data_IF_119536288038
#
_entry.id   IF_119536288038
#
_cell.length_a   1.000
_cell.length_b   1.000
_cell.length_c   1.000
_cell.angle_alpha   90.00
_cell.angle_beta   90.00
_cell.angle_gamma   90.00
#
_symmetry.space_group_name_H-M   'P 1'
#
loop_
_entity.id
_entity.type
_entity.pdbx_description
1 polymer ?
#
# COMPACT_ATOMS: atom_id res chain seq x y z
N UNK A 1 -1.77 4.75 -1.57
CA UNK A 1 -2.21 4.86 -0.52
C UNK A 1 -1.88 6.07 0.10
N UNK A 2 -2.80 6.47 0.74
CA UNK A 2 -3.39 7.84 1.27
C UNK A 2 -2.69 7.82 2.05
N UNK A 3 -2.38 6.86 3.07
CA UNK A 3 -1.15 7.23 4.33
C UNK A 3 0.20 7.54 3.85
N UNK A 4 0.46 7.10 2.61
CA UNK A 4 2.15 7.34 2.25
C UNK A 4 2.30 8.79 2.04
N UNK A 5 0.96 9.59 1.14
CA UNK A 5 1.18 10.70 0.74
C UNK A 5 1.39 11.47 1.93
N UNK A 6 0.44 10.83 3.46
CA UNK A 6 0.26 12.23 4.49
C UNK A 6 1.70 12.10 5.10
N UNK A 7 2.51 10.91 5.31
CA UNK A 7 3.55 10.81 5.45
C UNK A 7 4.54 11.69 5.14
N UNK A 8 4.89 11.21 3.60
CA UNK A 8 5.92 12.12 2.87
C UNK A 8 5.66 13.45 3.05
N UNK A 9 4.96 14.13 3.02
CA UNK A 9 4.34 15.79 3.46
C UNK A 9 4.95 15.79 4.54
N UNK A 10 4.28 15.04 5.73
CA UNK A 10 5.13 15.55 7.39
C UNK A 10 6.87 15.69 7.22
N UNK A 11 7.42 14.19 6.10
CA UNK A 11 8.44 14.62 6.22
C UNK A 11 9.14 15.64 5.61
N UNK A 12 8.89 16.09 4.69
CA UNK A 12 9.10 16.85 3.61
C UNK A 12 9.15 18.63 4.79
N UNK A 13 8.07 18.77 5.56
CA UNK A 13 7.89 20.07 6.39
C UNK A 13 8.42 20.23 7.70
N UNK A 14 8.96 19.19 7.90
CA UNK A 14 9.90 18.67 9.50
C UNK A 14 10.59 19.86 9.72
N UNK A 15 11.63 20.78 8.66
CA UNK A 15 12.73 21.43 9.04
C UNK A 15 12.65 22.78 8.11
N UNK A 16 11.12 22.80 7.41
CA UNK A 16 11.54 23.78 6.11
C UNK A 16 9.79 24.07 5.89
N UNK A 17 9.39 25.18 7.12
CA UNK A 17 8.17 26.00 7.49
C UNK A 17 8.80 27.51 6.81
N UNK A 18 9.98 27.88 7.02
CA UNK A 18 10.34 29.33 6.21
C UNK A 18 9.87 29.79 5.19
N UNK A 19 8.55 31.00 4.81
CA UNK A 19 8.84 31.07 3.36
C UNK A 19 7.87 30.69 3.22
N UNK A 20 7.47 29.51 3.40
CA UNK A 20 6.33 28.15 2.69
C UNK A 20 4.42 29.24 2.42
N UNK A 21 4.26 29.90 3.21
CA UNK A 21 2.85 30.60 3.13
C UNK A 21 2.06 29.59 3.85
N UNK A 22 0.87 30.24 4.03
CA UNK A 22 -0.02 28.85 4.65
C UNK A 22 -0.47 27.81 4.48
N UNK A 23 -0.54 26.81 5.28
CA UNK A 23 -0.58 25.60 5.38
C UNK A 23 -0.01 24.89 4.49
N UNK A 24 1.61 24.79 4.33
CA UNK A 24 2.23 24.40 3.04
C UNK A 24 2.23 23.07 2.41
N UNK A 25 1.84 21.91 3.75
CA UNK A 25 1.35 20.69 3.42
C UNK A 25 0.36 20.56 2.45
N UNK A 26 -0.83 21.16 2.99
CA UNK A 26 -2.01 20.88 2.42
C UNK A 26 -1.86 21.27 0.84
N UNK A 27 -0.99 22.72 0.56
CA UNK A 27 -0.59 23.37 -0.78
C UNK A 27 0.22 22.35 -1.70
N UNK A 28 0.65 21.60 -0.46
CA UNK A 28 1.68 20.31 -1.51
C UNK A 28 1.00 19.36 -2.05
N UNK A 29 -0.52 18.68 -1.09
CA UNK A 29 -0.96 17.48 -1.35
C UNK A 29 -2.25 18.23 -2.63
N UNK A 30 -2.36 19.64 -2.14
CA UNK A 30 -3.60 19.86 -3.31
C UNK A 30 -2.88 20.15 -4.67
N UNK A 31 -1.85 20.25 -4.64
CA UNK A 31 -1.15 20.24 -6.51
C UNK A 31 -1.23 18.75 -6.68
N UNK A 32 -0.58 18.55 -5.71
CA UNK A 32 -0.93 16.32 -6.56
C UNK A 32 -1.81 15.99 -6.48
N UNK A 33 -2.87 16.55 -5.95
CA UNK A 33 -4.37 15.78 -6.54
C UNK A 33 -4.60 16.51 -7.37
N UNK A 34 -4.20 18.40 -7.96
CA UNK A 34 -4.68 18.62 -9.35
C UNK A 34 -3.54 18.04 -10.64
N UNK A 35 -2.61 17.51 -10.13
CA UNK A 35 -1.31 17.05 -11.13
C UNK A 35 -2.03 15.59 -11.68
N UNK A 36 -2.37 15.01 -10.60
CA UNK A 36 -3.35 13.28 -10.48
C UNK A 36 -4.54 13.69 -11.02
N UNK A 37 -5.82 14.53 -11.12
CA UNK A 37 -6.61 15.56 -11.98
C UNK A 37 -6.69 14.79 -13.30
N UNK A 38 -5.20 15.25 -14.20
CA UNK A 38 -4.72 15.41 -15.31
C UNK A 38 -4.83 13.73 -15.89
N UNK A 39 -4.94 13.08 -15.08
CA UNK A 39 -4.89 11.37 -15.59
C UNK A 39 -5.61 10.81 -16.03
N UNK A 40 -6.71 10.28 -16.78
CA UNK A 40 -7.38 9.46 -17.18
C UNK A 40 -7.70 8.40 -16.12
N UNK A 41 -7.70 8.31 -14.63
CA UNK A 41 -7.62 7.41 -13.94
C UNK A 41 -9.16 7.52 -12.87
N UNK A 42 -9.73 6.34 -12.37
CA UNK A 42 -10.85 6.65 -11.14
C UNK A 42 -9.78 5.81 -10.03
N UNK A 43 -9.32 6.94 -9.13
CA UNK A 43 -8.64 6.75 -7.73
C UNK A 43 -9.50 6.91 -6.66
N UNK A 44 -9.40 5.40 -5.90
CA UNK A 44 -9.36 5.67 -4.79
C UNK A 44 -8.19 5.67 -3.59
N UNK A 45 -8.41 6.23 -2.76
CA UNK A 45 -7.73 6.77 -1.47
C UNK A 45 -7.62 6.00 -0.28
N UNK A 46 -6.92 4.99 -0.01
CA UNK A 46 -7.23 4.13 1.05
C UNK A 46 -6.17 4.30 2.54
N UNK A 47 -6.52 4.84 3.25
CA UNK A 47 -6.20 5.09 4.67
C UNK A 47 -5.98 4.01 5.46
N UNK A 48 -5.04 4.13 6.29
CA UNK A 48 -5.09 3.28 7.70
C UNK A 48 -6.17 3.44 8.29
N UNK A 49 -6.86 1.95 9.21
CA UNK A 49 -7.61 1.97 10.52
C UNK A 49 -7.11 1.57 11.66
N UNK A 50 -8.21 1.38 12.26
CA UNK A 50 -7.59 1.25 14.16
C UNK A 50 -6.81 0.03 14.48
N UNK A 51 -7.10 -0.83 13.86
CA UNK A 51 -6.07 -2.13 13.92
C UNK A 51 -4.58 -2.06 12.86
N UNK A 52 -4.76 -1.32 12.93
CA UNK A 52 -2.97 -1.01 12.18
C UNK A 52 -1.89 -1.07 13.29
N UNK A 53 -1.24 -1.99 13.06
CA UNK A 53 0.22 -1.98 14.37
C UNK A 53 0.98 -0.68 14.99
N UNK A 54 0.72 -0.64 15.64
CA UNK A 54 1.84 0.85 16.62
C UNK A 54 2.79 0.85 16.38
N UNK A 55 3.15 -0.56 16.67
CA UNK A 55 4.83 -0.13 16.34
C UNK A 55 5.61 -1.22 15.54
N UNK A 56 6.29 -0.78 14.66
CA UNK A 56 6.82 -1.39 13.22
C UNK A 56 8.62 -1.19 13.57
N UNK A 57 9.17 -1.77 13.67
CA UNK A 57 10.72 -2.00 13.55
C UNK A 57 11.26 -1.40 14.39
N UNK A 58 10.60 -1.58 15.93
CA UNK A 58 10.50 -1.52 17.14
C UNK A 58 10.64 0.08 17.37
N UNK A 59 9.75 0.84 16.42
CA UNK A 59 10.02 2.02 16.63
C UNK A 59 8.26 2.39 16.47
N UNK A 60 7.71 3.56 17.80
CA UNK A 60 6.51 3.68 17.37
C UNK A 60 6.23 4.50 16.36
N UNK A 61 4.92 4.15 14.99
CA UNK A 61 4.32 4.36 14.53
C UNK A 61 3.88 5.73 14.44
N UNK A 62 4.61 6.80 13.78
CA UNK A 62 4.58 8.32 14.17
C UNK A 62 2.98 8.55 13.47
N UNK A 63 2.13 8.81 14.32
CA UNK A 63 1.00 9.49 14.42
C UNK A 63 1.38 10.74 13.25
N UNK A 64 0.46 10.59 12.15
CA UNK A 64 0.06 11.63 11.15
C UNK A 64 -1.23 12.81 12.26
N UNK A 65 -0.61 14.11 12.12
CA UNK A 65 -1.26 15.11 12.67
C UNK A 65 -3.17 14.75 12.59
N UNK A 66 -4.01 14.46 13.33
CA UNK A 66 -4.98 14.14 13.12
C UNK A 66 -6.13 15.20 12.11
N UNK A 67 -5.58 16.46 12.14
CA UNK A 67 -6.20 17.78 11.70
C UNK A 67 -5.98 18.01 10.09
N UNK A 68 -4.89 17.13 9.81
CA UNK A 68 -4.26 17.25 8.46
C UNK A 68 -4.97 16.40 7.96
N UNK A 69 -5.01 14.96 8.44
CA UNK A 69 -5.60 13.59 7.49
C UNK A 69 -7.13 14.00 7.78
N UNK A 70 -7.34 14.74 8.60
CA UNK A 70 -9.38 15.27 7.76
C UNK A 70 -9.75 15.97 7.40
N UNK A 71 -8.72 17.14 7.30
CA UNK A 71 -8.87 17.97 5.86
C UNK A 71 -7.86 17.52 4.79
N UNK A 72 -7.09 16.93 4.59
CA UNK A 72 -6.68 16.40 3.80
C UNK A 72 -8.24 15.37 2.71
N UNK A 73 -8.72 14.49 3.61
CA UNK A 73 -10.01 13.69 3.77
C UNK A 73 -10.89 14.27 3.37
N UNK A 74 -11.32 15.59 3.38
CA UNK A 74 -11.93 16.99 2.76
C UNK A 74 -11.94 17.17 1.60
N UNK A 75 -10.40 17.44 1.37
CA UNK A 75 -9.93 17.56 -0.25
C UNK A 75 -10.23 16.61 -0.97
N UNK A 76 -9.68 15.73 -0.85
CA UNK A 76 -10.20 14.46 -1.40
C UNK A 76 -11.83 14.44 -2.30
N UNK A 77 -12.92 14.70 -0.98
CA UNK A 77 -13.81 14.50 -1.49
C UNK A 77 -14.33 16.21 -2.32
N UNK A 78 -13.79 16.71 -2.47
CA UNK A 78 -13.94 18.29 -3.09
C UNK A 78 -13.73 17.81 -4.54
N UNK A 79 -12.20 17.79 -4.46
CA UNK A 79 -11.91 17.18 -5.90
C UNK A 79 -12.68 15.51 -6.40
N UNK A 80 -13.36 15.50 -5.70
CA UNK A 80 -14.12 14.09 -6.30
C UNK A 80 -13.68 12.71 -6.15
N UNK A 81 -12.56 12.40 -5.54
CA UNK A 81 -12.15 11.74 -5.34
C UNK A 81 -12.19 10.56 -4.11
N UNK A 82 -13.06 9.00 -4.97
CA UNK A 82 -13.16 7.85 -3.51
C UNK A 82 -12.40 8.19 -2.59
N UNK A 83 -12.23 7.65 -1.35
CA UNK A 83 -11.17 7.38 -0.33
C UNK A 83 -12.13 6.27 0.29
N UNK A 84 -11.24 5.39 1.49
CA UNK A 84 -11.53 4.26 2.35
C UNK A 84 -10.30 4.03 3.43
N UNK A 85 -11.42 3.72 4.87
CA UNK A 85 -10.02 3.11 5.89
C UNK A 85 -10.23 2.02 6.18
N UNK A 86 -9.03 1.64 5.89
CA UNK A 86 -8.90 0.20 6.05
C UNK A 86 -9.18 -0.64 7.11
N UNK A 87 -9.48 -1.64 7.55
CA UNK A 87 -9.94 -2.55 8.80
C UNK A 87 -8.37 -2.56 9.78
N UNK A 88 -6.93 -2.40 8.90
CA UNK A 88 -5.65 -2.62 8.98
C UNK A 88 -5.08 -1.22 8.48
N UNK A 89 -3.99 -2.32 8.02
CA UNK A 89 -3.09 -1.41 6.93
C UNK A 89 -3.45 -1.39 5.86
N UNK A 90 -3.55 0.39 5.51
CA UNK A 90 -3.94 0.19 3.80
C UNK A 90 -2.88 -0.42 2.90
N UNK A 91 -1.97 -0.86 3.07
CA UNK A 91 -1.52 -1.69 1.95
C UNK A 91 -1.88 -3.01 1.56
N UNK A 92 -2.26 -4.15 3.20
CA UNK A 92 -2.52 -5.11 2.60
C UNK A 92 -3.81 -5.14 2.34
N UNK A 93 -4.84 -4.06 2.52
CA UNK A 93 -6.25 -3.89 2.27
C UNK A 93 -6.02 -3.64 0.57
N UNK A 94 -4.83 -2.77 -0.07
CA UNK A 94 -4.85 -2.06 -1.63
C UNK A 94 -5.16 -3.83 -2.25
N UNK A 95 -3.67 -4.24 -1.34
CA UNK A 95 -3.35 -5.46 -2.26
C UNK A 95 -4.42 -6.61 -2.21
N UNK A 96 -5.39 -7.15 -1.67
CA UNK A 96 -6.45 -7.67 -1.35
C UNK A 96 -7.43 -7.14 -2.16
N UNK A 97 -7.53 -5.81 -2.34
CA UNK A 97 -8.52 -5.03 -3.73
C UNK A 97 -7.86 -5.71 -5.11
N UNK A 98 -6.62 -5.56 -5.28
CA UNK A 98 -5.95 -5.83 -6.46
C UNK A 98 -6.17 -6.98 -6.52
N UNK A 99 -6.15 -8.09 -6.02
CA UNK A 99 -6.37 -9.42 -5.93
C UNK A 99 -7.72 -9.75 -5.99
N UNK A 100 -8.67 -9.23 -5.58
CA UNK A 100 -10.32 -9.16 -5.57
C UNK A 100 -10.47 -8.84 -7.22
N UNK A 101 -9.71 -8.11 -8.08
CA UNK A 101 -9.87 -7.14 -9.65
C UNK A 101 -10.70 -6.17 -9.29
N UNK A 102 -11.06 -5.62 -7.55
CA UNK A 102 -11.77 -4.27 -7.30
C UNK A 102 -11.05 -3.06 -8.51
N UNK A 103 -9.90 -3.05 -7.97
CA UNK A 103 -9.01 -1.86 -8.45
C UNK A 103 -7.93 -2.73 -9.74
N UNK A 104 -7.28 -2.08 -10.31
CA UNK A 104 -6.38 -2.68 -11.69
C UNK A 104 -4.54 -2.49 -11.22
N UNK A 105 -4.66 -1.56 -10.15
CA UNK A 105 -3.02 -1.40 -9.91
C UNK A 105 -3.02 -0.24 -8.72
N UNK A 106 -2.06 -0.67 -7.84
CA UNK A 106 -1.76 -0.05 -6.39
C UNK A 106 -0.80 1.05 -6.42
N UNK A 107 -1.41 2.38 -6.05
CA UNK A 107 0.05 3.50 -6.69
C UNK A 107 0.60 3.88 -4.89
N UNK A 108 1.70 3.61 -4.97
CA UNK A 108 2.75 3.51 -3.91
C UNK A 108 4.50 3.90 -3.97
N UNK A 109 4.52 4.27 -2.98
CA UNK A 109 6.28 4.64 -2.96
C UNK A 109 7.07 3.58 -2.25
N UNK A 110 6.27 2.63 -1.66
CA UNK A 110 6.64 1.46 -0.79
C UNK A 110 6.34 -0.13 -1.51
N UNK A 111 6.98 -0.65 -1.14
CA UNK A 111 7.04 -2.63 -2.04
C UNK A 111 6.02 -3.08 -0.78
N UNK A 112 5.45 -2.44 0.40
CA UNK A 112 5.04 -3.02 1.44
C UNK A 112 3.84 -4.17 0.54
N UNK A 113 2.93 -3.29 -0.38
CA UNK A 113 1.95 -3.40 -0.48
C UNK A 113 2.01 -5.54 -1.74
N UNK A 114 3.46 -5.40 -2.50
CA UNK A 114 3.68 -6.37 -3.03
C UNK A 114 4.07 -7.48 -2.49
N UNK A 115 4.35 -7.78 -1.13
CA UNK A 115 4.66 -8.42 0.05
C UNK A 115 3.29 -8.60 0.85
N UNK A 116 2.02 -8.00 0.47
CA UNK A 116 1.15 -8.48 1.02
C UNK A 116 0.59 -9.51 -0.30
N UNK A 117 0.95 -9.27 -0.96
CA UNK A 117 0.54 -10.23 -2.46
C UNK A 117 -0.50 -9.52 -3.69
N UNK A 118 -0.29 -7.72 -3.61
CA UNK A 118 -0.40 -7.28 -4.65
C UNK A 118 -0.35 -7.66 -5.95
N UNK A 119 -1.28 -7.92 -7.01
CA UNK A 119 -1.05 -8.12 -8.25
C UNK A 119 -0.18 -7.13 -8.98
N UNK A 120 -0.63 -5.94 -9.29
CA UNK A 120 0.16 -4.66 -9.78
C UNK A 120 0.35 -3.65 -8.91
N UNK A 121 1.68 -3.52 -8.76
CA UNK A 121 1.87 -1.86 -8.13
C UNK A 121 2.77 -1.19 -9.11
N UNK A 122 2.23 0.10 -8.78
CA UNK A 122 2.75 1.05 -9.84
C UNK A 122 3.67 2.50 -8.27
N UNK A 123 4.93 2.29 -9.04
CA UNK A 123 5.45 2.73 -7.91
C UNK A 123 5.98 4.30 -8.69
N UNK A 124 6.20 5.19 -7.88
CA UNK A 124 6.46 6.85 -8.26
C UNK A 124 7.78 7.08 -7.25
N UNK A 125 8.49 7.74 -8.06
CA UNK A 125 9.57 8.95 -7.09
C UNK A 125 9.32 9.66 -6.08
N UNK A 126 9.73 10.02 -4.87
CA UNK A 126 9.39 11.04 -4.67
C UNK A 126 11.00 12.15 -4.97
N UNK A 127 10.72 13.74 -4.53
CA UNK A 127 8.84 14.44 -4.84
C UNK A 127 8.51 13.78 -5.71
N UNK A 128 6.98 13.60 -5.79
CA UNK A 128 6.63 13.27 -7.08
C UNK A 128 6.35 15.22 -8.19
N UNK A 129 6.99 14.94 -8.78
CA UNK A 129 7.43 16.24 -9.66
C UNK A 129 6.20 16.32 -10.76
N UNK A 130 5.83 15.09 -11.35
CA UNK A 130 4.98 14.06 -12.38
C UNK A 130 5.06 12.78 -12.30
N UNK A 131 3.68 12.20 -12.49
CA UNK A 131 3.47 11.13 -12.72
C UNK A 131 3.77 10.49 -13.98
N UNK A 132 4.96 10.91 -14.41
CA UNK A 132 5.10 10.95 -16.09
C UNK A 132 5.91 9.48 -16.19
N UNK A 133 7.18 9.34 -15.16
CA UNK A 133 8.02 8.49 -15.12
C UNK A 133 7.84 7.10 -13.65
N UNK A 134 7.05 6.18 -13.85
CA UNK A 134 6.73 5.46 -13.09
C UNK A 134 7.21 4.03 -13.02
N UNK A 135 7.89 3.14 -12.03
CA UNK A 135 7.76 2.20 -12.00
C UNK A 135 6.52 0.72 -11.68
N UNK A 136 6.59 -0.22 -12.85
CA UNK A 136 5.29 -1.14 -12.75
C UNK A 136 6.05 -2.43 -12.53
N UNK A 137 5.17 -3.01 -11.25
CA UNK A 137 5.64 -4.46 -11.10
C UNK A 137 4.41 -5.16 -10.81
N UNK A 138 3.97 -6.06 -12.15
CA UNK A 138 3.13 -6.94 -11.84
C UNK A 138 4.06 -8.49 -11.41
N UNK A 139 3.07 -9.24 -10.62
CA UNK A 139 3.25 -10.73 -10.45
C UNK A 139 4.49 -11.36 -11.31
N UNK A 140 3.70 -11.34 -12.57
CA UNK A 140 4.32 -11.71 -13.15
C UNK A 140 5.48 -11.53 -13.80
N UNK A 141 6.01 -9.93 -13.71
CA UNK A 141 7.38 -9.55 -14.00
C UNK A 141 7.92 -10.13 -12.71
N UNK A 142 7.72 -10.05 -11.78
CA UNK A 142 8.09 -10.59 -10.74
C UNK A 142 8.67 -12.04 -10.62
N UNK A 143 7.57 -12.86 -10.50
CA UNK A 143 8.12 -14.18 -11.07
C UNK A 143 8.74 -14.28 -12.47
N UNK A 144 8.91 -14.14 -13.01
CA UNK A 144 9.79 -14.38 -14.28
C UNK A 144 10.97 -13.73 -14.55
N UNK A 145 11.09 -12.15 -13.89
CA UNK A 145 11.96 -11.77 -14.14
C UNK A 145 13.22 -11.74 -12.79
N UNK A 146 12.65 -11.85 -11.30
CA UNK A 146 13.06 -12.56 -10.51
C UNK A 146 13.56 -13.60 -9.62
N UNK A 147 12.84 -14.44 -10.57
CA UNK A 147 12.62 -15.72 -9.79
C UNK A 147 11.77 -16.17 -8.60
N UNK A 148 10.73 -14.81 -8.27
CA UNK A 148 10.45 -15.18 -6.81
C UNK A 148 9.03 -15.97 -7.28
N UNK A 149 8.56 -16.62 -6.24
CA UNK A 149 6.93 -16.56 -5.67
C UNK A 149 6.82 -15.23 -4.69
N UNK A 150 5.31 -15.22 -4.54
CA UNK A 150 4.65 -13.92 -3.14
C UNK A 150 5.71 -14.86 -1.78
N UNK A 151 5.30 -16.32 -1.61
CA UNK A 151 6.11 -17.27 -0.44
C UNK A 151 7.71 -16.55 -0.35
N UNK A 152 8.42 -16.53 -1.40
CA UNK A 152 9.09 -16.23 -0.91
C UNK A 152 9.57 -14.52 -0.77
N UNK A 153 9.12 -13.93 -0.69
CA UNK A 153 8.76 -12.32 -1.05
C UNK A 153 8.50 -12.24 0.51
N UNK A 154 7.59 -12.71 1.05
CA UNK A 154 7.34 -12.96 2.60
C UNK A 154 8.50 -13.64 3.32
N UNK A 155 9.00 -14.87 2.91
CA UNK A 155 10.25 -15.44 3.52
C UNK A 155 11.51 -14.23 3.78
N UNK A 156 11.53 -13.36 2.54
CA UNK A 156 12.66 -12.60 2.46
C UNK A 156 12.42 -11.17 3.48
N UNK A 157 10.75 -11.14 3.64
CA UNK A 157 10.55 -10.01 4.75
C UNK A 157 10.61 -10.58 6.45
N UNK A 158 10.11 -11.95 6.52
CA UNK A 158 10.44 -12.38 7.94
C UNK A 158 12.06 -12.63 8.13
N UNK A 159 12.64 -13.08 7.17
CA UNK A 159 14.22 -13.08 7.36
C UNK A 159 15.25 -12.19 7.62
N UNK A 160 14.83 -11.37 6.70
CA UNK A 160 15.59 -9.72 6.08
C UNK A 160 14.83 -8.68 7.54
N UNK A 161 14.06 -8.53 7.86
CA UNK A 161 13.22 -7.57 9.18
C UNK A 161 12.47 -6.71 7.69
N UNK A 162 11.27 -6.85 8.11
CA UNK A 162 10.10 -6.24 7.29
C UNK A 162 9.79 -5.17 8.51
N UNK A 163 8.64 -4.54 8.21
CA UNK A 163 7.86 -3.55 9.14
C UNK A 163 7.02 -4.06 10.28
N UNK A 164 7.60 -5.72 10.51
CA UNK A 164 7.13 -6.29 11.78
C UNK A 164 8.22 -6.78 12.60
N UNK A 165 9.68 -5.79 12.31
CA UNK A 165 10.91 -6.24 13.11
C UNK A 165 11.63 -6.88 14.16
N UNK A 166 10.28 -7.08 15.33
CA UNK A 166 10.39 -7.89 16.82
C UNK A 166 11.37 -8.72 16.69
N UNK A 167 11.14 -9.60 15.81
CA UNK A 167 12.29 -11.30 15.72
C UNK A 167 12.64 -11.40 14.38
N UNK A 168 13.24 -11.01 13.41
CA UNK A 168 13.98 -11.03 12.56
C UNK A 168 15.20 -11.31 13.18
N UNK A 169 15.95 -12.83 12.04
CA UNK A 169 17.71 -12.46 12.21
C UNK A 169 18.74 -11.62 12.27
N UNK A 170 18.99 -11.17 13.35
CA UNK A 170 20.10 -10.83 13.16
C UNK A 170 21.48 -11.00 12.67
N UNK A 171 21.56 -10.10 11.52
CA UNK A 171 22.48 -9.85 11.12
C UNK A 171 22.12 -10.25 9.16
N UNK A 172 20.65 -11.06 9.15
CA UNK A 172 20.26 -11.49 8.18
C UNK A 172 19.95 -10.63 7.26
N UNK A 173 20.59 -10.08 6.29
CA UNK A 173 20.51 -9.11 5.06
C UNK A 173 19.73 -9.26 4.36
N UNK A 174 19.51 -8.54 3.30
CA UNK A 174 18.36 -8.87 2.37
C UNK A 174 19.04 -9.66 1.25
N UNK A 175 20.33 -9.82 0.97
CA UNK A 175 21.22 -10.67 0.13
C UNK A 175 21.27 -12.23 0.79
N UNK A 176 21.40 -12.04 2.04
CA UNK A 176 21.44 -13.45 2.58
C UNK A 176 20.02 -14.26 2.49
N UNK A 177 18.58 -13.21 2.92
CA UNK A 177 17.18 -13.47 2.63
C UNK A 177 17.05 -14.28 0.92
N UNK A 178 17.50 -13.53 0.06
CA UNK A 178 17.08 -13.84 -0.92
C UNK A 178 18.03 -15.23 -1.39
N UNK A 179 19.30 -15.76 -0.62
CA UNK A 179 19.91 -16.38 -1.25
C UNK A 179 19.18 -17.76 -0.67
N UNK A 180 18.52 -17.63 0.49
CA UNK A 180 17.32 -19.02 1.35
C UNK A 180 16.50 -18.61 0.46
N UNK A 181 15.91 -17.61 0.42
CA UNK A 181 14.54 -17.91 -0.54
C UNK A 181 14.46 -19.01 -2.14
N UNK A 182 15.55 -18.91 -2.67
CA UNK A 182 15.84 -19.92 -3.76
C UNK A 182 15.95 -21.63 -3.52
N UNK A 183 16.16 -21.68 -2.22
CA UNK A 183 15.76 -22.96 -1.52
C UNK A 183 14.37 -23.21 -1.09
N UNK A 184 13.58 -22.82 -2.11
CA UNK A 184 12.29 -22.75 -1.74
C UNK A 184 11.28 -22.94 -0.23
N UNK A 185 12.16 -22.75 1.10
CA UNK A 185 11.65 -22.86 2.56
C UNK A 185 10.80 -22.16 2.18
N UNK A 186 10.46 -20.81 1.80
CA UNK A 186 9.59 -19.99 1.81
C UNK A 186 7.86 -20.89 1.57
N UNK A 187 8.02 -21.60 0.76
CA UNK A 187 6.80 -21.91 -0.03
C UNK A 187 6.32 -23.35 1.13
N UNK A 188 7.60 -23.87 1.74
CA UNK A 188 7.16 -24.87 2.36
C UNK A 188 6.45 -24.32 3.61
N UNK A 189 7.41 -23.21 4.11
CA UNK A 189 6.70 -22.48 5.45
C UNK A 189 5.34 -22.36 5.70
N UNK A 190 4.90 -21.51 4.45
CA UNK A 190 3.98 -21.05 4.33
C UNK A 190 2.46 -21.52 4.11
N UNK A 191 2.91 -23.13 3.44
CA UNK A 191 2.06 -24.21 2.81
C UNK A 191 1.60 -24.68 4.58
N UNK A 192 2.45 -24.82 5.23
CA UNK A 192 2.47 -25.32 6.50
C UNK A 192 2.17 -24.67 7.05
N UNK A 193 2.22 -23.53 7.67
CA UNK A 193 1.60 -22.45 8.56
C UNK A 193 -0.04 -22.28 7.87
N UNK A 194 -0.82 -22.60 6.28
CA UNK A 194 -2.11 -22.64 6.33
C UNK A 194 -2.42 -23.69 6.41
N UNK A 195 -1.78 -24.82 6.03
CA UNK A 195 -3.09 -26.19 5.82
C UNK A 195 -2.94 -26.84 7.17
N UNK A 196 -1.41 -26.45 8.34
CA UNK A 196 -1.54 -27.57 9.42
C UNK A 196 -2.19 -27.12 10.68
N UNK A 197 -2.82 -28.09 11.37
CA UNK A 197 -3.29 -27.41 13.23
C UNK A 197 -2.00 -26.65 13.39
N UNK A 198 -2.07 -25.43 14.70
CA UNK A 198 -1.17 -24.88 15.45
C UNK A 198 -0.15 -25.96 15.95
N UNK A 199 -0.67 -27.18 16.74
CA UNK A 199 0.55 -27.93 17.43
C UNK A 199 1.29 -28.43 16.09
N UNK A 200 0.39 -29.11 14.84
CA UNK A 200 1.23 -29.85 13.86
C UNK A 200 2.39 -28.74 13.48
N UNK A 201 1.87 -27.35 13.18
CA UNK A 201 2.94 -26.38 12.75
C UNK A 201 3.94 -26.01 13.63
N UNK A 202 3.86 -26.09 15.09
CA UNK A 202 5.19 -26.10 16.04
C UNK A 202 6.14 -27.07 15.93
N UNK A 203 5.83 -28.20 16.07
CA UNK A 203 6.73 -29.61 15.36
C UNK A 203 7.46 -29.61 14.24
N UNK A 204 6.44 -28.88 13.14
CA UNK A 204 7.22 -29.04 11.75
C UNK A 204 8.31 -27.82 11.62
N UNK A 205 8.00 -26.28 12.41
CA UNK A 205 9.01 -25.43 12.66
C UNK A 205 10.26 -25.88 13.19
N UNK A 206 10.82 -27.16 13.90
CA UNK A 206 11.77 -27.79 14.56
C UNK A 206 12.44 -28.33 13.39
N UNK A 207 11.56 -29.11 12.24
CA UNK A 207 12.55 -29.25 10.87
C UNK A 207 12.71 -28.86 9.60
N UNK A 208 11.96 -27.54 9.78
CA UNK A 208 12.42 -26.40 9.21
C UNK A 208 13.40 -25.46 9.28
N UNK A 209 13.84 -25.26 10.99
CA UNK A 209 14.58 -23.87 11.15
C UNK A 209 15.73 -24.87 11.55
N UNK A 210 16.24 -26.43 11.30
CA UNK A 210 17.36 -27.38 10.73
C UNK A 210 17.90 -27.23 10.08
N UNK A 211 16.70 -27.61 8.76
CA UNK A 211 16.78 -26.98 7.56
C UNK A 211 17.43 -25.93 6.88
N UNK A 212 17.04 -24.75 7.45
CA UNK A 212 17.60 -23.30 7.55
C UNK A 212 18.52 -23.22 7.89
N UNK A 213 19.05 -23.70 9.28
CA UNK A 213 20.49 -23.46 9.77
C UNK A 213 21.52 -24.80 8.81
N UNK A 214 20.91 -25.69 8.00
CA UNK A 214 22.01 -26.70 7.50
C UNK A 214 22.31 -25.57 6.11
N UNK A 215 21.12 -24.96 5.47
CA UNK A 215 21.51 -24.15 4.32
C UNK A 215 22.19 -23.10 4.46
N UNK A 216 22.28 -22.26 5.77
CA UNK A 216 23.12 -21.45 6.20
C UNK A 216 24.14 -21.63 6.51
N UNK A 217 24.61 -23.38 6.34
CA UNK A 217 26.19 -23.79 7.44
C UNK A 217 26.99 -24.44 6.09
N UNK A 218 25.80 -24.54 5.36
CA UNK A 218 26.66 -25.52 4.43
C UNK A 218 26.12 -24.99 2.66
N UNK A 219 25.66 -23.90 2.73
CA UNK A 219 25.32 -23.70 0.99
C UNK A 219 25.15 -25.00 -0.16
N UNK A 220 24.21 -26.03 0.32
CA UNK A 220 24.69 -26.94 -0.87
C UNK A 220 24.43 -26.82 -1.90
N UNK A 221 24.15 -25.98 -2.81
CA UNK A 221 23.52 -25.36 -4.10
C UNK A 221 24.14 -24.39 -4.65
N UNK A 222 25.26 -23.80 -3.91
CA UNK A 222 26.22 -22.23 -4.14
C UNK A 222 25.08 -20.84 -4.11
N UNK A 223 23.73 -21.54 -3.84
CA UNK A 223 22.85 -20.07 -3.35
C UNK A 223 23.09 -18.64 -2.75
N UNK A 224 24.10 -19.12 -2.10
CA UNK A 224 24.47 -17.55 -1.02
C UNK A 224 25.94 -17.92 -1.61
N UNK A 225 26.78 -18.15 -2.08
CA UNK A 225 27.95 -17.70 -2.43
C UNK A 225 28.94 -18.10 -1.45
N UNK A 226 28.42 -18.10 0.18
CA UNK A 226 29.43 -18.21 1.71
C UNK A 226 28.70 -18.83 2.44
N UNK A 227 28.79 -19.31 3.17
CA UNK A 227 28.63 -19.62 4.80
C UNK A 227 28.22 -18.73 5.60
N UNK A 228 27.12 -18.76 6.51
CA UNK A 228 26.75 -17.97 7.22
C UNK A 228 26.47 -18.36 8.62
N UNK A 229 27.72 -19.00 9.15
CA UNK A 229 27.30 -19.90 10.72
C UNK A 229 27.16 -18.88 12.28
N UNK A 230 27.22 -17.50 11.71
CA UNK A 230 26.93 -16.50 13.03
C UNK A 230 25.72 -16.59 12.72
N UNK A 231 25.02 -16.49 11.88
CA UNK A 231 23.25 -16.42 11.02
C UNK A 231 22.62 -17.70 11.27
N UNK A 232 23.24 -18.78 11.33
CA UNK A 232 22.37 -20.08 11.27
C UNK A 232 22.20 -20.05 13.19
N UNK A 233 23.22 -19.57 13.94
CA UNK A 233 23.83 -19.53 15.18
C UNK A 233 22.41 -18.40 16.12
N UNK A 234 22.28 -17.64 15.22
CA UNK A 234 21.48 -16.57 16.06
C UNK A 234 20.07 -16.93 15.41
N UNK A 235 19.50 -17.93 15.11
CA UNK A 235 18.22 -18.32 14.96
C UNK A 235 17.74 -18.84 16.31
N UNK A 236 16.75 -18.64 17.21
CA UNK A 236 15.79 -18.87 18.42
C UNK A 236 14.92 -20.01 18.01
N UNK A 237 14.34 -20.79 18.73
CA UNK A 237 13.65 -21.92 18.92
C UNK A 237 12.37 -21.10 18.70
N UNK A 238 12.33 -19.65 19.15
CA UNK A 238 10.76 -19.28 18.83
C UNK A 238 10.31 -18.80 17.26
N UNK A 239 11.47 -18.98 16.19
CA UNK A 239 11.53 -18.36 15.56
C UNK A 239 11.02 -19.49 14.27
N UNK A 240 10.06 -19.39 13.40
CA UNK A 240 9.36 -17.89 12.60
C UNK A 240 8.26 -17.87 13.54
N UNK A 241 8.42 -16.58 13.92
CA UNK A 241 7.25 -15.83 14.83
C UNK A 241 5.76 -16.37 14.22
N UNK A 242 4.61 -16.69 14.51
CA UNK A 242 3.66 -16.88 14.29
C UNK A 242 2.46 -15.64 13.70
N UNK A 243 2.77 -14.81 14.78
CA UNK A 243 2.08 -13.61 14.64
C UNK A 243 2.00 -12.31 13.77
N UNK A 244 3.55 -12.64 13.18
CA UNK A 244 4.63 -11.78 12.51
C UNK A 244 3.94 -12.82 11.09
N UNK A 245 3.77 -14.12 10.89
CA UNK A 245 3.36 -15.04 9.38
C UNK A 245 1.84 -14.70 9.60
N UNK A 246 1.07 -14.74 10.49
CA UNK A 246 0.11 -14.09 10.13
C UNK A 246 -0.37 -12.88 9.26
N UNK A 247 0.41 -11.78 10.26
CA UNK A 247 0.22 -10.58 9.89
C UNK A 247 0.95 -10.01 8.32
N UNK A 248 1.37 -11.11 7.51
CA UNK A 248 1.46 -11.53 5.98
C UNK A 248 0.87 -11.91 5.59
N UNK A 249 0.46 -13.07 6.10
CA UNK A 249 -0.11 -14.59 4.97
C UNK A 249 -1.84 -14.45 4.76
N UNK A 250 -2.19 -13.50 6.56
CA UNK A 250 -3.28 -13.87 6.69
C UNK A 250 -4.12 -12.24 7.32
N UNK A 251 -3.64 -10.86 6.72
CA UNK A 251 -3.89 -9.53 7.47
C UNK A 251 -5.21 -9.09 7.69
N UNK A 252 -5.46 -8.47 8.19
CA UNK A 252 -6.64 -7.59 8.28
C UNK A 252 -7.22 -6.96 7.53
N UNK A 253 -8.11 -7.04 6.72
CA UNK A 253 -8.31 -6.35 5.41
C UNK A 253 -10.17 -6.75 5.76
N UNK A 254 -10.97 -5.69 4.90
CA UNK A 254 -12.15 -6.17 4.59
C UNK A 254 -12.93 -7.53 4.40
N UNK A 255 -11.68 -8.13 3.65
CA UNK A 255 -12.18 -10.09 3.47
C UNK A 255 -12.03 -10.77 4.45
N UNK A 256 -10.87 -10.10 5.45
CA UNK A 256 -10.68 -11.12 6.64
C UNK A 256 -11.26 -11.01 8.36
N UNK A 257 -11.49 -9.39 7.79
CA UNK A 257 -12.55 -9.03 9.27
C UNK A 257 -14.33 -9.61 9.43
N UNK A 258 -14.65 -9.63 8.30
CA UNK A 258 -15.93 -9.68 7.93
C UNK A 258 -16.09 -11.90 8.17
N UNK A 259 -16.18 -12.64 8.84
CA UNK A 259 -16.48 -13.71 9.03
C UNK A 259 -18.00 -13.77 9.72
N UNK A 260 -18.89 -13.45 9.19
CA UNK A 260 -20.52 -13.53 8.80
C UNK A 260 -21.16 -12.52 8.07
N UNK A 261 -21.83 -12.91 7.20
CA UNK A 261 -23.10 -12.65 6.56
C UNK A 261 -22.97 -11.21 6.16
N UNK A 262 -22.22 -10.54 4.92
CA UNK A 262 -22.82 -9.65 3.87
C UNK A 262 -21.89 -9.97 2.73
N UNK A 263 -22.52 -10.12 1.90
CA UNK A 263 -21.66 -10.85 -0.10
C UNK A 263 -20.85 -8.95 0.27
N UNK A 264 -19.88 -8.75 0.05
CA UNK A 264 -18.76 -8.30 -0.54
C UNK A 264 -19.51 -7.49 -1.75
N UNK A 265 -20.08 -8.22 -2.87
CA UNK A 265 -20.53 -7.83 -3.53
C UNK A 265 -22.00 -6.84 -3.67
N UNK A 266 -22.52 -6.82 -2.62
CA UNK A 266 -23.86 -6.03 -1.60
C UNK A 266 -23.67 -4.74 -1.22
N UNK A 267 -22.17 -4.69 -0.85
CA UNK A 267 -21.07 -3.41 -0.42
C UNK A 267 -20.73 -2.90 -1.97
N UNK A 268 -20.59 -3.30 -3.14
CA UNK A 268 -20.39 -2.81 -4.23
C UNK A 268 -21.41 -1.85 -4.94
N UNK A 269 -22.61 -1.94 -4.31
CA UNK A 269 -23.64 -1.80 -5.43
C UNK A 269 -24.90 -0.96 -4.64
N UNK A 270 -24.61 -0.47 -3.51
CA UNK A 270 -25.94 0.34 -2.86
C UNK A 270 -24.92 1.62 -2.81
N UNK A 271 -25.80 3.09 -3.49
CA UNK A 271 -25.46 4.29 -3.79
C UNK A 271 -25.99 5.09 -2.84
N UNK A 272 -26.00 4.31 -0.62
CA UNK A 272 -25.98 5.09 0.19
C UNK A 272 -25.57 3.61 1.30
N UNK A 273 -24.68 2.93 1.00
CA UNK A 273 -24.00 1.82 1.88
C UNK A 273 -22.70 1.95 2.23
N UNK A 274 -21.82 1.77 2.92
CA UNK A 274 -20.62 1.77 3.25
C UNK A 274 -19.62 0.94 2.37
N UNK A 275 -19.59 1.14 0.92
CA UNK A 275 -19.28 0.44 0.26
C UNK A 275 -18.00 0.97 -0.44
N UNK A 276 -17.03 0.31 -1.46
CA UNK A 276 -15.81 0.70 -1.68
C UNK A 276 -16.64 1.34 -3.24
N UNK A 277 -16.69 3.09 -3.24
CA UNK A 277 -16.53 3.63 -4.34
C UNK A 277 -15.45 3.94 -5.11
N UNK A 278 -15.33 2.65 -6.18
CA UNK A 278 -14.09 3.35 -7.13
C UNK A 278 -13.79 3.90 -8.03
N UNK A 279 -15.36 4.19 -8.26
CA UNK A 279 -15.17 6.11 -9.14
C UNK A 279 -15.31 7.15 -8.86
N UNK A 280 -14.46 7.87 -9.31
CA UNK A 280 -14.02 9.23 -9.02
C UNK A 280 -15.38 10.37 -9.37
N UNK A 281 -15.99 11.23 -8.85
CA UNK A 281 -16.74 11.83 -9.11
C UNK A 281 -16.32 13.35 -10.05
N UNK A 282 -16.97 13.94 -10.29
CA UNK A 282 -16.56 15.35 -10.65
C UNK A 282 -16.00 16.30 -9.59
N UNK A 283 -15.19 17.16 -9.98
CA UNK A 283 -14.24 18.08 -8.71
C UNK A 283 -15.46 19.02 -8.60
N UNK A 284 -16.15 19.53 -7.58
CA UNK A 284 -16.76 20.61 -7.09
C UNK A 284 -15.85 21.61 -7.21
N UNK A 285 -15.85 22.89 -8.45
CA UNK A 285 -15.05 23.79 -8.55
C UNK A 285 -15.63 25.02 -7.20
N UNK A 286 -17.07 25.15 -7.45
CA UNK A 286 -17.57 26.12 -5.98
C UNK A 286 -16.93 25.46 -4.93
N UNK A 287 -17.15 24.16 -4.03
CA UNK A 287 -16.83 23.60 -2.93
C UNK A 287 -14.82 23.97 -3.13
N UNK A 288 -14.41 23.92 -4.42
CA UNK A 288 -12.11 23.77 -3.84
C UNK A 288 -12.18 25.35 -4.29
N UNK A 289 -13.25 26.25 -4.61
CA UNK A 289 -12.87 27.75 -4.78
C UNK A 289 -12.87 27.85 -2.94
N UNK A 290 -14.15 27.81 -2.29
CA UNK A 290 -14.08 27.96 -1.04
C UNK A 290 -12.90 27.34 0.11
N UNK A 291 -12.73 26.30 -0.10
CA UNK A 291 -11.34 25.15 0.31
C UNK A 291 -10.15 25.92 0.16
N UNK A 292 -10.37 26.65 -1.36
CA UNK A 292 -8.80 27.41 -1.37
C UNK A 292 -8.71 28.39 -0.68
N UNK A 293 -9.73 29.68 -0.21
CA UNK A 293 -9.70 30.61 0.83
C UNK A 293 -9.64 30.43 1.43
N UNK A 294 -10.31 29.08 2.25
CA UNK A 294 -10.39 28.58 3.47
C UNK A 294 -9.18 28.31 4.48
N UNK A 295 -8.17 27.39 3.29
CA UNK A 295 -7.20 27.05 3.61
C UNK A 295 -5.65 27.86 3.39
N UNK A 296 -5.70 28.36 1.92
CA UNK A 296 -4.81 28.98 1.53
C UNK A 296 -4.21 30.34 1.56
N UNK A 297 -5.89 31.27 1.69
CA UNK A 297 -6.13 32.64 2.19
C UNK A 297 -5.95 33.11 -0.10
N UNK A 298 -6.49 32.28 -0.86
CA UNK A 298 -6.72 32.48 -2.21
C UNK A 298 -8.04 33.08 -2.23
N UNK A 299 -8.48 34.15 -2.88
CA UNK A 299 -9.54 35.27 -2.93
C UNK A 299 -9.39 35.58 -4.39
N UNK A 300 -11.13 35.71 -5.06
CA UNK A 300 -10.96 36.65 -6.43
C UNK A 300 -10.83 35.87 -7.22
N UNK A 301 -9.87 36.57 -8.12
CA UNK A 301 -9.57 36.76 -9.27
C UNK A 301 -7.63 35.76 -8.80
N UNK A 302 -7.17 35.68 -8.15
CA UNK A 302 -5.91 35.26 -7.70
C UNK A 302 -6.26 33.29 -7.56
N UNK A 303 -7.54 33.03 -6.52
CA UNK A 303 -8.08 31.85 -6.83
C UNK A 303 -8.69 31.11 -8.14
N UNK A 304 -9.23 32.29 -9.05
CA UNK A 304 -9.45 31.45 -10.10
C UNK A 304 -8.33 31.36 -11.33
N UNK A 305 -7.50 32.37 -11.14
CA UNK A 305 -6.42 31.94 -11.54
C UNK A 305 -5.59 30.76 -11.51
N UNK A 306 -5.69 30.24 -10.30
CA UNK A 306 -5.21 29.04 -9.99
C UNK A 306 -5.39 28.19 -10.44
N UNK A 307 -6.91 28.19 -10.10
CA UNK A 307 -7.76 26.89 -10.35
C UNK A 307 -7.91 26.68 -11.77
N UNK A 308 -7.91 27.34 -12.95
CA UNK A 308 -7.89 27.66 -14.19
C UNK A 308 -6.55 26.94 -14.99
N UNK A 309 -5.29 27.49 -14.19
CA UNK A 309 -3.66 26.58 -14.19
C UNK A 309 -3.51 25.35 -13.85
N UNK A 310 -4.35 24.74 -12.63
CA UNK A 310 -4.05 24.04 -11.69
C UNK A 310 -4.92 22.98 -11.85
N UNK A 311 -6.66 23.10 -12.29
CA UNK A 311 -7.53 22.34 -11.61
C UNK A 311 -8.37 21.90 -13.20
N UNK A 312 -8.58 23.11 -14.02
CA UNK A 312 -9.55 23.43 -15.13
C UNK A 312 -9.37 21.78 -15.71
N UNK A 313 -7.91 21.65 -16.39
CA UNK A 313 -7.93 20.38 -17.78
C UNK A 313 -8.58 19.20 -17.34
N UNK A 314 -7.94 19.05 -15.73
CA UNK A 314 -7.77 17.93 -14.91
C UNK A 314 -9.67 17.43 -14.84
N UNK A 315 -10.55 18.68 -14.89
CA UNK A 315 -11.66 18.46 -14.28
C UNK A 315 -12.51 18.95 -16.13
N UNK A 316 -12.11 19.12 -16.92
CA UNK A 316 -12.29 18.82 -17.94
C UNK A 316 -12.30 17.20 -18.75
N UNK A 317 -11.04 16.77 -18.78
CA UNK A 317 -10.94 15.68 -18.79
C UNK A 317 -11.35 14.53 -18.64
N UNK A 318 -11.77 14.76 -16.76
CA UNK A 318 -12.83 13.83 -16.04
C UNK A 318 -14.28 14.14 -16.82
N UNK A 319 -14.74 15.09 -17.24
CA UNK A 319 -15.94 15.19 -17.86
C UNK A 319 -15.86 14.29 -19.11
N UNK A 320 -14.90 14.44 -20.01
CA UNK A 320 -14.81 14.11 -21.41
C UNK A 320 -14.88 12.49 -20.98
N UNK A 321 -14.26 12.26 -19.91
CA UNK A 321 -13.97 10.13 -19.45
C UNK A 321 -15.79 10.04 -19.02
N UNK A 322 -16.33 10.71 -18.07
CA UNK A 322 -17.62 10.74 -17.68
C UNK A 322 -18.54 10.30 -19.03
N UNK A 323 -18.67 11.20 -20.29
CA UNK A 323 -19.73 11.25 -21.30
C UNK A 323 -19.49 10.08 -22.06
N UNK A 324 -18.44 9.31 -22.58
CA UNK A 324 -17.68 8.43 -23.11
C UNK A 324 -18.32 7.11 -22.33
N UNK A 325 -18.21 7.05 -20.91
CA UNK A 325 -18.70 5.57 -20.10
C UNK A 325 -20.16 5.34 -20.39
N UNK A 326 -21.17 6.58 -20.65
CA UNK A 326 -22.01 6.75 -20.61
C UNK A 326 -23.03 6.26 -21.97
N UNK A 327 -22.34 6.47 -23.35
CA UNK A 327 -22.57 6.48 -24.19
C UNK A 327 -21.90 4.65 -24.76
N UNK A 328 -20.98 4.05 -24.06
CA UNK A 328 -21.04 2.73 -23.82
C UNK A 328 -22.05 1.88 -22.98
N UNK A 329 -22.61 2.11 -22.68
CA UNK A 329 -23.23 1.69 -21.71
C UNK A 329 -25.29 1.43 -22.38
N UNK A 330 -25.17 2.46 -22.95
CA UNK A 330 -26.45 2.81 -23.93
C UNK A 330 -26.10 1.50 -25.16
N UNK A 331 -25.02 1.89 -25.74
CA UNK A 331 -24.73 0.29 -26.76
C UNK A 331 -24.92 -1.34 -26.88
N UNK A 332 -24.69 -1.10 -25.39
CA UNK A 332 -24.87 -2.51 -24.67
C UNK A 332 -25.68 -3.28 -24.42
N UNK A 333 -26.82 -2.22 -24.21
CA UNK A 333 -28.26 -2.21 -23.96
C UNK A 333 -29.18 -2.26 -25.06
N UNK A 334 -28.57 -2.58 -26.16
CA UNK A 334 -29.03 -2.89 -27.78
C UNK A 334 -28.51 -4.03 -28.25
#
# INVERSE_FOLDING_TARGET
DGSTWLHAVCCAFRHNHAGAGRNPELRTLFYRLASFLNIPVHAIFVFDGPSRPHVKRNKQVRAIPHWLATIFQEMLAVFGFAKYEAPGEAEAELAALTRHGIIDAVLTTDIDAIVFGATCVIRYPEPPGHFDRVGVYTDHVIASAAGMSHEDLVLIAILSGGDYDVSSIPHCGIKIARGVSQYKLGQVLIRAFSTKSQREFVDFCHDWQKDLRRVLTTDPEGYLGRVYPAVANSITDSFPDCDILQKYIHPITTFSSHSGTQDVATTMTSQGGSGYHTRSLQPSLKMLASFCKNHFGWDGDAAMAKMRATVWEGAELRLLCGVSMSCRFEQSNR
#
